data_IF_124867041680
#
_entry.id   IF_124867041680
#
_cell.length_a   1.000
_cell.length_b   1.000
_cell.length_c   1.000
_cell.angle_alpha   90.00
_cell.angle_beta   90.00
_cell.angle_gamma   90.00
#
_symmetry.space_group_name_H-M   'P 1'
#
loop_
_entity.id
_entity.type
_entity.pdbx_description
1 polymer ?
#
# COMPACT_ATOMS: atom_id res chain seq x y z
N UNK A 1 16.00 -75.53 -10.99
CA UNK A 1 16.22 -75.03 -12.05
C UNK A 1 17.89 -74.40 -11.10
N UNK A 2 18.84 -75.01 -11.12
CA UNK A 2 19.85 -75.31 -12.36
C UNK A 2 20.39 -73.79 -12.82
N UNK A 3 21.53 -73.08 -13.09
CA UNK A 3 22.77 -73.90 -12.53
C UNK A 3 24.20 -72.07 -12.85
N UNK A 4 24.75 -72.03 -12.07
CA UNK A 4 26.19 -72.20 -11.90
C UNK A 4 27.06 -72.81 -13.75
N UNK A 5 28.15 -72.48 -13.00
CA UNK A 5 29.60 -72.52 -14.31
C UNK A 5 29.27 -71.23 -14.89
N UNK A 6 30.88 -70.55 -15.27
CA UNK A 6 32.18 -71.57 -15.56
C UNK A 6 33.41 -70.82 -15.14
N UNK A 7 34.34 -70.67 -14.70
CA UNK A 7 35.97 -71.94 -14.80
C UNK A 7 36.77 -71.17 -15.66
N UNK A 8 37.76 -71.69 -16.09
CA UNK A 8 38.90 -72.59 -15.08
C UNK A 8 40.38 -71.72 -14.69
N UNK A 9 40.86 -72.33 -13.37
CA UNK A 9 41.84 -73.93 -13.20
C UNK A 9 43.63 -73.32 -13.76
N UNK A 10 44.58 -73.91 -13.60
CA UNK A 10 44.71 -74.79 -12.48
C UNK A 10 46.00 -74.83 -11.85
N UNK A 11 46.58 -75.12 -10.16
CA UNK A 11 47.14 -76.78 -9.88
C UNK A 11 48.52 -76.87 -10.14
N UNK A 12 49.19 -77.84 -9.84
CA UNK A 12 48.98 -79.06 -9.02
C UNK A 12 50.24 -78.43 -7.50
N UNK A 13 49.32 -79.20 -6.06
CA UNK A 13 49.73 -80.63 -5.32
C UNK A 13 51.54 -80.89 -4.68
N UNK A 14 51.70 -81.02 -3.40
CA UNK A 14 51.90 -82.40 -2.95
C UNK A 14 52.19 -81.84 -1.75
N UNK A 15 52.17 -83.17 -0.45
CA UNK A 15 51.37 -84.20 0.03
C UNK A 15 51.73 -83.94 1.58
N UNK A 16 51.51 -84.95 2.06
CA UNK A 16 51.41 -85.18 3.75
C UNK A 16 52.39 -86.45 4.29
N UNK A 17 53.14 -86.61 4.91
CA UNK A 17 52.81 -87.46 5.97
C UNK A 17 54.19 -88.41 6.62
N UNK A 18 53.91 -88.26 8.14
CA UNK A 18 54.70 -89.17 9.28
C UNK A 18 55.86 -89.33 9.87
N UNK A 19 56.08 -89.40 10.95
CA UNK A 19 56.22 -90.60 12.16
C UNK A 19 57.69 -91.18 11.88
N UNK A 20 58.38 -91.23 12.71
CA UNK A 20 58.97 -92.21 13.92
C UNK A 20 60.57 -92.71 14.06
N UNK A 21 61.13 -92.92 14.76
CA UNK A 21 62.06 -93.95 15.46
C UNK A 21 63.38 -93.15 15.69
N UNK A 22 63.73 -92.78 16.60
CA UNK A 22 64.93 -93.36 17.32
C UNK A 22 66.15 -93.73 17.28
N UNK A 23 66.84 -93.17 18.41
CA UNK A 23 67.98 -94.05 18.95
C UNK A 23 69.59 -94.11 18.85
N UNK A 24 70.54 -94.02 19.50
CA UNK A 24 71.77 -94.26 19.54
C UNK A 24 72.71 -93.17 18.84
N UNK A 25 73.70 -93.36 19.47
CA UNK A 25 74.81 -93.25 20.65
C UNK A 25 75.96 -92.46 20.36
N UNK A 26 76.65 -92.33 21.52
CA UNK A 26 77.91 -91.54 21.87
C UNK A 26 79.30 -91.15 21.27
N UNK A 27 79.80 -90.42 21.37
CA UNK A 27 81.23 -90.24 21.95
C UNK A 27 81.21 -88.99 22.69
N UNK A 28 81.50 -89.39 24.22
CA UNK A 28 82.59 -89.27 25.02
C UNK A 28 83.51 -88.02 24.92
N UNK A 29 83.32 -86.76 26.11
CA UNK A 29 83.63 -86.84 27.40
C UNK A 29 84.74 -86.16 27.47
N UNK A 30 84.58 -84.73 27.71
CA UNK A 30 85.71 -84.20 29.15
C UNK A 30 85.80 -82.96 29.26
N UNK A 31 85.43 -82.42 30.57
CA UNK A 31 84.89 -81.28 31.01
C UNK A 31 83.47 -80.96 31.95
N UNK A 32 83.38 -82.04 32.87
CA UNK A 32 82.63 -81.89 34.04
C UNK A 32 83.41 -81.05 34.93
N UNK A 33 83.08 -79.53 35.08
CA UNK A 33 83.55 -78.53 36.18
C UNK A 33 83.09 -77.20 35.71
N UNK A 34 81.66 -76.83 35.52
CA UNK A 34 81.52 -76.00 35.85
C UNK A 34 80.34 -74.61 35.41
N UNK A 35 78.91 -76.11 35.73
CA UNK A 35 77.92 -75.59 36.02
C UNK A 35 76.78 -75.42 36.89
N UNK A 36 77.91 -75.72 38.25
CA UNK A 36 77.10 -75.13 39.51
C UNK A 36 76.80 -73.72 39.99
N UNK A 37 77.48 -72.67 39.04
CA UNK A 37 77.98 -71.39 39.48
C UNK A 37 76.90 -70.13 38.85
N UNK A 38 76.60 -70.34 37.95
CA UNK A 38 75.49 -69.83 36.50
C UNK A 38 73.86 -69.48 37.40
N UNK A 39 73.34 -70.52 38.40
CA UNK A 39 71.99 -70.16 38.53
C UNK A 39 71.28 -69.50 39.62
N UNK A 40 72.78 -69.33 40.23
CA UNK A 40 72.31 -68.07 41.58
C UNK A 40 72.19 -66.60 41.55
N UNK A 41 72.13 -66.23 39.92
CA UNK A 41 72.20 -64.78 40.28
C UNK A 41 71.11 -64.09 39.34
N UNK A 42 70.05 -64.71 39.15
CA UNK A 42 68.78 -64.28 38.48
C UNK A 42 67.62 -64.06 39.08
N UNK A 43 67.42 -64.38 40.24
CA UNK A 43 66.81 -63.68 41.22
C UNK A 43 67.27 -62.48 41.88
N UNK A 44 66.86 -61.36 41.32
CA UNK A 44 67.15 -59.74 42.08
C UNK A 44 65.78 -59.72 41.04
N UNK A 45 64.66 -59.53 41.73
CA UNK A 45 63.86 -58.12 41.85
C UNK A 45 63.58 -57.55 40.11
N UNK A 46 62.34 -58.50 39.80
CA UNK A 46 61.44 -57.08 38.81
C UNK A 46 60.44 -56.36 39.57
N UNK A 47 60.47 -55.77 40.13
CA UNK A 47 59.59 -54.28 40.62
C UNK A 47 58.59 -54.29 39.68
N UNK A 48 57.42 -54.88 39.36
CA UNK A 48 56.41 -54.53 38.37
C UNK A 48 55.71 -53.20 38.68
N UNK A 49 56.92 -52.27 37.88
CA UNK A 49 55.65 -50.93 38.43
C UNK A 49 54.33 -51.16 37.57
N UNK A 50 53.47 -51.76 38.06
CA UNK A 50 52.22 -51.14 37.38
C UNK A 50 52.01 -50.13 37.32
N UNK A 51 51.91 -49.12 36.16
CA UNK A 51 51.15 -47.76 35.96
C UNK A 51 50.05 -48.07 36.43
N UNK A 52 49.44 -47.73 37.83
CA UNK A 52 47.97 -47.58 37.98
C UNK A 52 47.54 -46.87 37.04
N UNK A 53 47.10 -46.80 35.67
CA UNK A 53 46.40 -45.78 35.14
C UNK A 53 45.05 -45.19 36.76
N UNK A 54 45.65 -44.18 36.46
CA UNK A 54 44.40 -43.50 37.29
C UNK A 54 43.00 -43.17 36.79
N UNK A 55 42.31 -43.83 37.14
CA UNK A 55 41.00 -42.96 36.65
C UNK A 55 40.79 -42.09 35.61
N UNK A 56 40.57 -42.30 34.62
CA UNK A 56 40.48 -40.88 33.41
C UNK A 56 39.33 -40.23 34.14
N UNK A 57 39.13 -39.38 34.78
CA UNK A 57 38.24 -38.63 35.05
C UNK A 57 38.09 -37.95 33.48
N UNK A 58 37.14 -38.25 32.58
CA UNK A 58 36.84 -37.86 31.21
C UNK A 58 36.08 -36.58 31.73
N UNK A 59 36.77 -35.65 32.23
CA UNK A 59 36.32 -34.34 32.40
C UNK A 59 36.10 -33.65 30.80
N UNK A 60 34.69 -34.24 30.62
CA UNK A 60 34.14 -33.39 29.30
C UNK A 60 34.73 -31.90 28.87
N UNK A 61 35.94 -32.39 28.10
CA UNK A 61 36.89 -31.26 27.35
C UNK A 61 35.85 -30.64 26.38
N UNK A 62 34.79 -29.33 26.95
CA UNK A 62 34.06 -28.62 26.47
C UNK A 62 34.75 -27.72 25.35
N UNK A 63 34.24 -28.34 24.40
CA UNK A 63 34.73 -28.08 22.56
C UNK A 63 33.99 -26.62 22.71
N UNK A 64 35.10 -25.52 22.48
CA UNK A 64 34.67 -24.17 21.96
C UNK A 64 35.06 -23.85 20.13
N UNK A 65 34.10 -23.48 19.47
CA UNK A 65 34.28 -22.68 18.57
C UNK A 65 34.45 -21.67 18.57
N UNK A 66 35.66 -20.87 18.29
CA UNK A 66 36.21 -19.36 18.27
C UNK A 66 36.08 -19.04 16.74
N UNK A 67 35.36 -17.56 16.87
CA UNK A 67 34.95 -16.63 15.23
C UNK A 67 35.15 -15.11 15.94
N UNK A 68 35.92 -14.35 14.81
CA UNK A 68 35.50 -12.80 14.93
C UNK A 68 33.76 -13.10 14.24
N UNK A 69 33.44 -11.87 15.26
CA UNK A 69 32.49 -11.14 15.20
C UNK A 69 32.60 -9.81 14.82
N UNK A 70 31.00 -8.90 14.71
CA UNK A 70 30.53 -7.49 14.87
C UNK A 70 29.24 -7.58 15.89
N UNK A 71 29.33 -6.40 16.59
CA UNK A 71 27.56 -6.24 17.14
C UNK A 71 26.68 -5.53 16.10
N UNK A 72 25.65 -5.96 16.23
CA UNK A 72 24.65 -5.55 15.55
C UNK A 72 23.85 -5.54 16.70
N UNK A 73 22.49 -4.42 16.04
CA UNK A 73 21.53 -4.23 16.96
C UNK A 73 20.88 -5.03 16.28
N UNK A 74 19.44 -5.28 16.91
CA UNK A 74 18.46 -6.64 16.20
C UNK A 74 17.94 -5.20 15.26
N UNK A 75 17.48 -6.28 13.98
CA UNK A 75 16.75 -6.15 12.93
C UNK A 75 18.23 -5.32 12.03
N UNK A 76 19.25 -4.83 12.56
CA UNK A 76 19.91 -4.00 12.01
C UNK A 76 19.88 -2.71 11.95
N UNK A 77 20.78 -1.86 11.29
CA UNK A 77 20.44 -0.70 10.99
C UNK A 77 19.32 -0.42 9.69
N UNK A 78 18.05 0.56 9.91
CA UNK A 78 17.16 0.89 9.12
C UNK A 78 17.78 2.23 8.72
N UNK A 79 17.86 2.14 7.51
CA UNK A 79 18.39 3.59 6.76
C UNK A 79 17.01 4.66 6.36
N UNK A 80 16.34 5.98 7.36
CA UNK A 80 15.75 6.82 7.11
C UNK A 80 15.91 7.49 5.59
N UNK A 81 15.04 7.60 4.24
CA UNK A 81 15.58 8.09 3.35
C UNK A 81 14.55 8.90 2.70
N UNK A 82 14.18 10.03 2.71
CA UNK A 82 13.46 10.52 1.68
C UNK A 82 12.69 9.76 0.50
N UNK A 83 11.27 10.06 0.14
CA UNK A 83 10.74 9.03 -1.28
C UNK A 83 11.33 9.72 -2.26
N UNK A 84 12.43 9.16 -3.09
CA UNK A 84 12.61 9.40 -4.33
C UNK A 84 11.90 10.47 -4.90
N UNK A 85 12.86 11.50 -5.13
CA UNK A 85 12.49 13.16 -5.67
C UNK A 85 11.88 12.74 -6.98
N UNK A 86 10.91 12.13 -7.29
CA UNK A 86 9.90 12.30 -8.73
C UNK A 86 10.79 13.64 -9.16
N UNK A 87 10.95 13.44 -10.73
CA UNK A 87 11.26 14.80 -11.53
C UNK A 87 11.68 15.91 -11.45
N UNK A 88 12.12 16.72 -10.49
CA UNK A 88 11.81 18.23 -10.61
C UNK A 88 11.57 18.80 -9.28
N UNK A 89 11.27 18.10 -8.30
CA UNK A 89 10.66 19.10 -7.06
C UNK A 89 12.11 19.59 -5.91
N UNK A 90 13.13 19.21 -6.78
CA UNK A 90 14.14 19.66 -6.06
C UNK A 90 13.87 19.04 -4.24
N UNK A 91 13.42 18.25 -3.91
CA UNK A 91 13.17 18.00 -2.61
C UNK A 91 14.46 18.52 -1.38
N UNK A 92 14.84 19.15 -0.79
CA UNK A 92 16.43 19.24 0.14
C UNK A 92 15.53 19.08 1.24
N UNK A 93 16.14 18.64 2.74
CA UNK A 93 15.95 18.37 3.73
C UNK A 93 15.86 19.88 4.34
N UNK A 94 14.43 20.56 4.78
CA UNK A 94 14.43 21.90 5.05
C UNK A 94 15.03 21.86 6.52
N UNK A 95 14.47 20.80 7.67
CA UNK A 95 14.82 20.43 8.90
C UNK A 95 14.88 19.40 9.47
N UNK A 96 16.11 18.72 10.77
CA UNK A 96 16.25 17.48 10.67
C UNK A 96 15.50 17.95 12.16
N UNK A 97 14.64 17.38 13.10
CA UNK A 97 14.13 17.39 13.92
C UNK A 97 14.64 16.20 15.24
N UNK A 98 15.74 15.43 14.83
CA UNK A 98 16.24 14.62 15.60
C UNK A 98 18.08 14.42 15.75
N UNK A 99 18.27 14.17 16.70
CA UNK A 99 19.44 14.09 17.07
C UNK A 99 20.02 12.87 16.89
N UNK A 100 21.21 12.47 17.35
CA UNK A 100 22.08 11.23 17.26
C UNK A 100 21.90 10.94 18.55
N UNK A 101 21.29 9.70 19.12
CA UNK A 101 21.43 8.87 20.38
C UNK A 101 19.50 9.52 20.58
N UNK A 102 18.83 10.09 20.13
CA UNK A 102 17.72 10.44 20.17
C UNK A 102 16.89 9.05 20.14
N UNK A 103 15.84 8.61 20.79
CA UNK A 103 15.23 7.69 20.73
C UNK A 103 13.40 7.98 20.14
N UNK A 104 13.02 7.40 18.85
CA UNK A 104 12.01 7.70 18.48
C UNK A 104 11.47 6.44 18.09
N UNK A 105 9.61 6.83 17.91
CA UNK A 105 8.84 5.94 17.60
C UNK A 105 8.46 5.54 16.27
N UNK A 106 7.85 4.28 15.72
CA UNK A 106 7.32 4.80 14.04
C UNK A 106 6.34 5.23 14.48
N UNK A 107 6.67 6.00 13.01
CA UNK A 107 5.62 7.40 12.60
C UNK A 107 5.83 8.86 13.31
N UNK A 108 7.00 8.53 13.74
CA UNK A 108 7.23 9.63 15.02
C UNK A 108 8.19 10.68 14.01
N UNK A 109 7.80 12.12 13.65
CA UNK A 109 8.64 13.14 12.64
C UNK A 109 10.22 13.23 12.98
N UNK A 110 10.88 12.77 12.03
CA UNK A 110 12.33 13.12 11.83
C UNK A 110 13.12 14.07 11.47
N UNK A 111 12.18 14.45 9.78
CA UNK A 111 12.48 15.45 9.24
C UNK A 111 10.99 16.20 8.48
N UNK A 112 11.79 17.73 7.83
CA UNK A 112 10.74 18.36 6.95
C UNK A 112 11.33 18.56 5.57
N UNK A 113 10.53 18.33 4.54
CA UNK A 113 11.26 18.82 2.80
C UNK A 113 11.02 20.52 2.61
N UNK A 114 11.79 20.99 1.92
CA UNK A 114 11.44 22.22 1.62
C UNK A 114 10.22 22.50 1.01
N UNK A 115 9.91 21.56 0.44
CA UNK A 115 8.43 21.87 -0.57
C UNK A 115 7.52 21.82 0.12
N UNK A 116 7.06 21.66 1.95
CA UNK A 116 5.99 21.09 2.41
C UNK A 116 5.16 22.54 2.19
N UNK A 117 5.62 23.78 2.29
CA UNK A 117 4.88 24.85 1.83
C UNK A 117 3.95 25.35 0.81
N UNK A 118 4.83 24.84 -0.60
CA UNK A 118 4.44 24.56 -1.82
C UNK A 118 3.34 23.33 -2.34
N UNK A 119 3.68 22.01 -1.49
CA UNK A 119 2.78 21.20 -1.42
C UNK A 119 1.30 21.65 -0.58
N UNK A 120 1.24 22.74 0.77
CA UNK A 120 0.42 22.92 1.42
C UNK A 120 -0.13 23.95 0.49
N UNK A 121 0.34 24.81 0.17
CA UNK A 121 -0.56 25.86 -0.45
C UNK A 121 -1.43 24.86 -1.96
N UNK A 122 -0.61 23.88 -2.45
CA UNK A 122 -1.47 23.09 -3.20
C UNK A 122 -2.62 22.32 -3.24
N UNK A 123 -2.76 21.46 -1.94
CA UNK A 123 -3.76 21.44 -1.24
C UNK A 123 -4.71 22.24 -0.82
N UNK A 124 -4.39 23.25 -0.63
CA UNK A 124 -5.45 24.57 -0.09
C UNK A 124 -6.02 24.78 -1.28
N UNK A 125 -5.44 24.71 -2.60
CA UNK A 125 -5.88 25.36 -3.75
C UNK A 125 -6.83 23.78 -4.11
N UNK A 126 -6.42 23.01 -4.02
CA UNK A 126 -7.22 21.83 -4.55
C UNK A 126 -8.63 21.71 -3.43
N UNK A 127 -8.83 22.03 -2.34
CA UNK A 127 -9.71 22.48 -1.18
C UNK A 127 -10.30 23.81 -1.88
N UNK A 128 -9.86 24.68 -2.29
CA UNK A 128 -10.70 25.70 -2.68
C UNK A 128 -11.84 25.57 -4.32
N UNK A 129 -11.27 24.18 -5.29
CA UNK A 129 -11.80 23.90 -6.19
C UNK A 129 -12.51 23.09 -5.84
N UNK A 130 -12.65 22.13 -4.92
CA UNK A 130 -14.03 21.50 -4.47
C UNK A 130 -15.30 22.34 -3.84
N UNK A 131 -14.80 23.31 -3.43
CA UNK A 131 -15.72 24.83 -2.77
C UNK A 131 -16.35 24.97 -3.98
N UNK A 132 -15.95 25.42 -4.90
CA UNK A 132 -16.15 26.18 -6.47
C UNK A 132 -17.07 24.75 -6.79
N UNK A 133 -16.33 23.55 -7.24
CA UNK A 133 -17.79 22.71 -7.39
C UNK A 133 -18.87 22.00 -7.23
N UNK A 134 -18.58 22.26 -5.82
CA UNK A 134 -19.68 22.21 -5.17
C UNK A 134 -20.65 23.32 -5.22
N UNK A 135 -20.31 24.61 -5.50
CA UNK A 135 -20.99 25.80 -5.48
C UNK A 135 -21.54 25.67 -7.33
N UNK A 136 -21.15 24.75 -8.18
CA UNK A 136 -21.44 24.77 -9.50
C UNK A 136 -22.44 23.82 -9.21
N UNK A 137 -22.43 22.77 -8.45
CA UNK A 137 -23.44 21.44 -8.43
C UNK A 137 -24.74 22.38 -7.82
N UNK A 138 -24.87 23.08 -6.76
CA UNK A 138 -25.40 23.72 -6.10
C UNK A 138 -26.51 24.91 -7.10
N UNK A 139 -25.64 25.26 -8.00
CA UNK A 139 -26.34 26.06 -9.27
C UNK A 139 -27.14 25.64 -10.41
N UNK A 140 -26.35 24.06 -10.79
CA UNK A 140 -26.92 23.50 -11.52
C UNK A 140 -28.33 22.62 -10.72
N UNK A 141 -28.10 22.28 -9.45
CA UNK A 141 -29.84 21.63 -8.81
C UNK A 141 -30.75 22.67 -8.83
N UNK A 142 -29.99 24.03 -8.07
CA UNK A 142 -31.12 25.16 -8.41
C UNK A 142 -31.58 25.50 -9.51
N UNK A 143 -31.11 25.08 -10.76
CA UNK A 143 -31.66 24.88 -12.23
C UNK A 143 -32.05 26.98 -11.98
N UNK A 144 -33.01 26.97 -13.42
CA UNK A 144 -33.01 28.25 -13.31
C UNK A 144 -33.64 29.06 -12.27
N UNK A 145 -33.19 30.80 -12.67
CA UNK A 145 -33.08 31.52 -11.43
C UNK A 145 -34.70 32.02 -11.14
N UNK A 146 -34.79 32.76 -9.63
CA UNK A 146 -36.65 32.56 -9.62
C UNK A 146 -37.43 33.83 -10.24
N UNK A 147 -36.40 34.70 -10.57
CA UNK A 147 -36.69 35.50 -11.46
C UNK A 147 -37.42 35.56 -12.44
N UNK A 148 -36.55 34.70 -13.46
CA UNK A 148 -36.89 34.24 -14.48
C UNK A 148 -38.13 33.36 -14.56
N UNK A 149 -38.54 32.25 -13.96
CA UNK A 149 -39.72 31.70 -13.44
C UNK A 149 -40.75 33.04 -13.42
N UNK A 150 -40.59 33.68 -12.13
CA UNK A 150 -41.61 34.23 -12.15
C UNK A 150 -42.25 34.79 -12.91
N UNK A 151 -41.34 35.88 -13.87
CA UNK A 151 -41.23 36.81 -15.21
C UNK A 151 -42.34 36.18 -16.61
N UNK A 152 -41.62 34.69 -16.27
CA UNK A 152 -42.95 33.72 -17.51
C UNK A 152 -44.18 33.58 -16.65
N UNK A 153 -44.37 32.95 -15.43
CA UNK A 153 -45.47 32.81 -14.65
C UNK A 153 -46.18 34.27 -14.79
N UNK A 154 -45.55 35.75 -14.69
CA UNK A 154 -46.31 37.11 -14.80
C UNK A 154 -46.77 36.99 -16.59
N UNK A 155 -46.00 36.32 -17.52
CA UNK A 155 -46.56 36.48 -19.04
C UNK A 155 -47.72 35.80 -19.41
N UNK A 156 -47.84 34.32 -18.70
CA UNK A 156 -48.74 33.38 -18.66
C UNK A 156 -50.14 34.20 -18.05
N UNK A 157 -49.80 34.59 -16.48
CA UNK A 157 -51.29 35.46 -15.83
C UNK A 157 -51.65 36.50 -16.86
N UNK A 158 -50.80 37.59 -17.95
CA UNK A 158 -51.29 38.61 -18.55
C UNK A 158 -51.97 38.21 -19.97
N UNK A 159 -51.54 37.08 -20.21
CA UNK A 159 -52.25 36.18 -21.52
C UNK A 159 -53.38 35.01 -20.79
N UNK A 160 -53.56 34.97 -19.71
CA UNK A 160 -54.70 34.32 -19.41
C UNK A 160 -55.79 35.89 -18.90
N UNK A 161 -55.41 36.50 -18.57
CA UNK A 161 -56.56 38.09 -18.20
C UNK A 161 -56.59 38.47 -19.41
N UNK A 162 -55.78 38.58 -20.76
CA UNK A 162 -56.36 39.14 -21.99
C UNK A 162 -57.34 38.12 -23.12
N UNK A 163 -56.84 36.65 -22.93
CA UNK A 163 -58.03 35.54 -23.08
C UNK A 163 -59.71 36.31 -22.65
N UNK A 164 -59.56 36.32 -21.20
CA UNK A 164 -60.83 36.36 -20.34
C UNK A 164 -61.37 37.85 -21.05
N UNK A 165 -60.93 38.66 -21.13
CA UNK A 165 -60.76 40.00 -21.72
C UNK A 165 -61.83 40.57 -23.23
N UNK A 166 -60.86 39.18 -23.81
CA UNK A 166 -61.34 39.37 -25.22
C UNK A 166 -62.36 38.20 -25.22
N UNK A 167 -62.29 37.25 -24.55
CA UNK A 167 -64.14 36.46 -24.37
C UNK A 167 -65.00 37.60 -24.30
N UNK A 168 -64.95 38.03 -23.02
CA UNK A 168 -66.07 39.08 -22.53
C UNK A 168 -66.86 39.98 -23.16
N UNK A 169 -65.62 40.51 -24.39
CA UNK A 169 -66.13 41.86 -25.40
C UNK A 169 -66.43 40.94 -26.66
N UNK A 170 -66.42 39.80 -27.46
CA UNK A 170 -66.55 39.10 -28.09
C UNK A 170 -68.09 38.61 -27.74
N UNK A 171 -68.02 38.31 -26.20
CA UNK A 171 -69.29 37.45 -26.16
C UNK A 171 -70.53 38.63 -25.91
N UNK A 172 -70.37 40.05 -25.62
CA UNK A 172 -71.04 40.95 -25.66
C UNK A 172 -71.50 41.39 -27.10
N UNK A 173 -70.14 41.59 -28.15
CA UNK A 173 -70.58 41.68 -29.47
C UNK A 173 -72.06 40.83 -30.09
N UNK A 174 -71.21 39.10 -29.87
CA UNK A 174 -72.23 38.72 -30.13
C UNK A 174 -73.71 38.45 -29.68
N UNK A 175 -73.95 39.15 -28.22
CA UNK A 175 -75.35 38.73 -27.76
C UNK A 175 -76.12 40.44 -28.10
N UNK A 176 -75.55 41.79 -28.89
CA UNK A 176 -76.02 42.54 -29.48
C UNK A 176 -76.26 42.19 -30.85
N UNK A 177 -75.12 41.24 -31.47
CA UNK A 177 -75.93 41.05 -33.02
C UNK A 177 -76.87 39.81 -33.00
N UNK A 178 -77.35 38.75 -31.88
CA UNK A 178 -78.01 37.97 -31.92
C UNK A 178 -79.08 38.65 -31.16
N UNK A 179 -79.58 39.65 -30.44
CA UNK A 179 -80.71 40.20 -30.45
C UNK A 179 -81.26 41.15 -31.67
N UNK A 180 -80.31 41.64 -32.61
CA UNK A 180 -80.39 41.93 -34.34
C UNK A 180 -80.94 41.48 -34.88
N UNK A 181 -80.11 40.18 -34.89
CA UNK A 181 -81.14 38.71 -35.85
C UNK A 181 -82.57 38.26 -35.22
N UNK A 182 -82.75 38.46 -34.21
CA UNK A 182 -84.01 38.46 -33.62
C UNK A 182 -85.26 39.44 -33.81
N UNK A 183 -84.91 40.84 -33.96
CA UNK A 183 -85.60 41.78 -34.01
C UNK A 183 -86.06 41.32 -35.90
N UNK A 184 -84.50 41.51 -36.85
CA UNK A 184 -84.83 41.14 -38.26
C UNK A 184 -86.19 40.07 -38.49
N UNK A 185 -85.94 38.94 -38.00
CA UNK A 185 -86.76 37.84 -38.08
C UNK A 185 -88.03 37.79 -37.76
N UNK A 186 -88.35 38.76 -36.34
CA UNK A 186 -89.80 39.11 -35.66
C UNK A 186 -90.65 40.02 -36.92
N UNK A 187 -89.41 41.29 -37.62
CA UNK A 187 -90.13 42.31 -38.22
C UNK A 187 -90.57 41.62 -40.01
N UNK A 188 -88.97 40.15 -40.61
CA UNK A 188 -90.23 39.64 -41.36
C UNK A 188 -91.42 39.09 -41.80
N UNK A 189 -91.44 38.24 -40.27
CA UNK A 189 -92.01 37.76 -40.46
C UNK A 189 -93.51 38.53 -40.18
N UNK A 190 -93.62 39.56 -39.63
CA UNK A 190 -94.77 40.92 -39.71
C UNK A 190 -94.92 40.98 -41.27
N UNK A 191 -93.62 41.16 -41.94
CA UNK A 191 -94.24 42.04 -42.95
C UNK A 191 -94.56 40.46 -44.11
N UNK A 192 -94.14 39.51 -44.08
CA UNK A 192 -94.74 38.16 -44.42
C UNK A 192 -96.06 38.23 -44.74
N UNK A 193 -96.61 37.89 -43.56
CA UNK A 193 -98.21 38.64 -42.59
C UNK A 193 -98.61 39.24 -43.85
N UNK A 194 -97.98 41.00 -44.28
CA UNK A 194 -98.86 41.76 -44.32
C UNK A 194 -99.10 41.31 -46.32
N UNK A 195 -97.77 40.97 -46.35
CA UNK A 195 -97.69 40.63 -47.74
C UNK A 195 -98.83 39.73 -48.53
N UNK A 196 -99.47 38.63 -47.05
CA UNK A 196 -100.39 37.82 -48.11
C UNK A 196 -101.57 38.55 -48.20
N UNK A 197 -101.64 39.26 -46.85
CA UNK A 197 -102.84 40.09 -46.65
C UNK A 197 -103.05 41.73 -48.31
N UNK A 198 -101.97 41.24 -48.78
CA UNK A 198 -101.80 42.10 -50.36
C UNK A 198 -101.77 43.67 -49.98
N UNK A 199 -100.99 44.29 -48.68
CA UNK A 199 -100.90 45.42 -48.16
C UNK A 199 -99.20 45.72 -48.47
N UNK A 200 -98.54 45.24 -48.89
CA UNK A 200 -96.77 45.39 -49.55
C UNK A 200 -96.38 44.93 -50.72
N UNK A 201 -95.32 45.36 -51.33
CA UNK A 201 -95.09 44.91 -52.39
C UNK A 201 -93.68 43.68 -51.82
N UNK A 202 -94.07 42.59 -53.11
CA UNK A 202 -92.95 41.59 -52.89
C UNK A 202 -91.39 41.71 -52.63
N UNK A 203 -91.12 43.49 -53.26
CA UNK A 203 -89.87 44.18 -53.03
C UNK A 203 -89.53 44.94 -51.87
N UNK A 204 -90.27 44.90 -51.13
CA UNK A 204 -90.90 45.31 -50.23
C UNK A 204 -90.24 43.83 -49.05
N UNK A 205 -91.01 42.62 -49.17
CA UNK A 205 -90.82 41.83 -48.45
C UNK A 205 -89.14 40.81 -48.72
N UNK A 206 -88.64 41.29 -50.14
CA UNK A 206 -87.74 40.63 -49.84
C UNK A 206 -86.28 41.33 -49.54
N UNK A 207 -86.64 42.79 -49.32
CA UNK A 207 -85.92 43.74 -48.59
C UNK A 207 -85.75 43.19 -46.82
N UNK A 208 -87.21 43.18 -46.69
CA UNK A 208 -87.44 42.11 -45.42
C UNK A 208 -86.31 40.92 -45.15
N UNK A 209 -86.14 39.65 -46.28
CA UNK A 209 -85.37 38.84 -46.13
C UNK A 209 -83.91 39.05 -45.93
N UNK A 210 -83.42 39.77 -46.90
CA UNK A 210 -82.09 39.80 -47.16
C UNK A 210 -81.41 41.02 -45.70
N UNK A 211 -82.32 41.30 -45.17
CA UNK A 211 -82.09 42.13 -43.78
C UNK A 211 -82.10 40.98 -42.64
N UNK A 212 -82.93 40.09 -42.61
CA UNK A 212 -82.20 38.46 -41.63
C UNK A 212 -80.96 38.19 -42.30
N UNK A 213 -81.17 37.69 -43.15
CA UNK A 213 -79.63 37.23 -44.33
C UNK A 213 -78.91 37.79 -43.48
N UNK A 214 -78.55 38.89 -43.99
CA UNK A 214 -77.17 39.83 -43.31
C UNK A 214 -76.60 39.87 -42.42
N UNK A 215 -77.60 39.97 -41.39
CA UNK A 215 -77.63 40.02 -40.00
C UNK A 215 -77.36 38.32 -39.09
N UNK A 216 -77.68 37.34 -39.42
CA UNK A 216 -77.30 35.75 -39.59
C UNK A 216 -75.97 35.70 -40.19
N UNK A 217 -75.34 36.75 -41.52
CA UNK A 217 -74.24 36.12 -41.31
C UNK A 217 -73.60 37.05 -40.37
N UNK A 218 -73.87 38.23 -40.04
CA UNK A 218 -72.83 38.54 -39.22
C UNK A 218 -72.64 38.19 -37.96
N UNK A 219 -73.77 37.84 -37.70
CA UNK A 219 -73.75 37.03 -35.93
C UNK A 219 -72.34 35.61 -36.44
N UNK A 220 -72.70 34.97 -37.60
CA UNK A 220 -71.75 33.99 -37.63
C UNK A 220 -70.31 34.37 -37.97
N UNK A 221 -70.19 35.40 -38.71
CA UNK A 221 -68.68 35.94 -38.34
C UNK A 221 -68.25 35.83 -37.18
N UNK A 222 -69.04 36.85 -36.12
CA UNK A 222 -68.31 36.68 -35.04
C UNK A 222 -68.38 36.05 -33.91
N UNK A 223 -69.36 35.25 -34.43
CA UNK A 223 -69.36 33.51 -33.63
C UNK A 223 -67.68 33.05 -34.39
N UNK A 224 -67.32 33.25 -35.03
CA UNK A 224 -65.84 32.64 -35.99
C UNK A 224 -64.98 33.18 -35.47
N UNK A 225 -65.45 34.71 -35.49
CA UNK A 225 -64.15 35.67 -34.68
C UNK A 225 -63.61 34.98 -33.26
N UNK A 226 -64.82 35.15 -32.69
CA UNK A 226 -64.40 34.63 -31.01
C UNK A 226 -63.78 33.12 -31.14
N UNK A 227 -63.90 32.20 -32.12
CA UNK A 227 -63.21 30.93 -31.77
C UNK A 227 -62.13 30.94 -32.41
N UNK A 228 -61.72 31.60 -33.40
CA UNK A 228 -60.21 31.84 -33.89
C UNK A 228 -59.35 32.55 -32.68
N UNK A 229 -60.58 33.93 -32.06
CA UNK A 229 -59.49 34.31 -30.84
C UNK A 229 -59.31 33.73 -29.36
N UNK A 230 -59.85 32.69 -29.05
CA UNK A 230 -60.00 31.37 -27.78
C UNK A 230 -58.47 30.55 -28.57
N UNK A 231 -58.82 30.35 -29.73
CA UNK A 231 -57.61 28.81 -30.17
C UNK A 231 -56.20 29.51 -30.40
N UNK A 232 -55.92 30.45 -30.85
CA UNK A 232 -55.07 31.30 -30.79
C UNK A 232 -54.53 31.72 -29.78
N UNK A 233 -55.06 32.20 -28.68
CA UNK A 233 -54.80 33.16 -27.20
C UNK A 233 -54.37 31.77 -26.57
N UNK A 234 -55.16 30.64 -26.68
CA UNK A 234 -54.99 29.37 -25.54
C UNK A 234 -53.75 28.69 -26.51
N UNK A 235 -52.97 28.21 -27.26
CA UNK A 235 -52.17 28.26 -28.05
C UNK A 235 -51.10 28.68 -27.59
N UNK A 236 -50.96 30.44 -27.52
CA UNK A 236 -49.59 31.25 -26.95
C UNK A 236 -50.00 30.52 -25.50
N UNK A 237 -50.85 30.08 -24.69
CA UNK A 237 -50.74 29.95 -23.23
C UNK A 237 -50.11 29.00 -23.17
N UNK A 238 -50.01 27.52 -24.51
CA UNK A 238 -49.99 26.50 -24.34
C UNK A 238 -47.92 26.48 -24.35
N UNK A 239 -47.81 27.37 -25.44
CA UNK A 239 -46.17 27.44 -25.59
C UNK A 239 -45.82 28.31 -24.75
N UNK A 240 -45.95 28.79 -23.76
CA UNK A 240 -46.16 29.92 -22.85
C UNK A 240 -45.55 28.86 -21.70
N UNK A 241 -46.80 28.39 -21.39
CA UNK A 241 -46.37 26.99 -20.46
C UNK A 241 -45.68 26.13 -20.43
N UNK A 242 -45.27 25.67 -21.71
CA UNK A 242 -44.02 24.99 -21.94
C UNK A 242 -42.94 25.46 -21.78
N UNK A 243 -42.62 26.64 -22.88
CA UNK A 243 -41.41 27.47 -22.37
C UNK A 243 -41.25 27.77 -20.61
N UNK A 244 -42.36 27.56 -19.76
CA UNK A 244 -42.25 27.60 -18.26
C UNK A 244 -41.33 26.03 -17.59
N UNK A 245 -42.23 25.22 -18.35
CA UNK A 245 -41.82 23.91 -18.13
C UNK A 245 -40.09 23.58 -18.62
N UNK A 246 -39.49 24.01 -19.52
CA UNK A 246 -37.95 23.91 -20.13
C UNK A 246 -37.39 24.89 -19.46
N UNK A 247 -38.08 26.03 -18.51
CA UNK A 247 -37.09 26.69 -17.99
C UNK A 247 -36.69 26.02 -16.82
N UNK A 248 -37.83 25.67 -16.18
CA UNK A 248 -38.02 24.81 -14.62
C UNK A 248 -36.55 23.55 -14.59
N UNK A 249 -37.05 23.01 -16.16
CA UNK A 249 -36.18 21.76 -16.13
C UNK A 249 -35.03 21.59 -15.56
N UNK A 250 -34.60 20.72 -14.31
CA UNK A 250 -33.17 20.31 -13.99
C UNK A 250 -32.94 18.90 -14.86
N UNK A 251 -31.95 19.02 -15.78
CA UNK A 251 -31.34 17.80 -16.12
C UNK A 251 -30.72 16.94 -14.97
N UNK A 252 -31.21 15.21 -15.09
CA UNK A 252 -30.55 14.38 -14.39
C UNK A 252 -29.28 14.53 -14.34
N UNK A 253 -29.21 14.99 -15.92
CA UNK A 253 -27.51 13.92 -16.40
C UNK A 253 -26.76 15.69 -16.17
N UNK A 254 -26.75 16.28 -16.12
CA UNK A 254 -26.34 17.98 -15.54
C UNK A 254 -25.87 17.29 -14.39
N UNK A 255 -26.82 17.63 -13.48
CA UNK A 255 -26.46 17.33 -12.16
C UNK A 255 -25.41 16.06 -11.96
N UNK A 256 -25.70 14.86 -12.35
CA UNK A 256 -24.84 13.90 -12.75
C UNK A 256 -23.17 14.28 -13.08
N UNK A 257 -23.13 15.48 -14.09
CA UNK A 257 -21.97 15.49 -14.43
C UNK A 257 -21.42 16.86 -13.38
N UNK A 258 -21.84 17.87 -12.87
CA UNK A 258 -21.90 18.93 -11.73
C UNK A 258 -21.26 17.90 -10.30
N UNK A 259 -21.71 16.61 -10.41
CA UNK A 259 -21.41 15.86 -9.24
C UNK A 259 -20.60 14.96 -9.27
N UNK A 260 -19.94 14.49 -10.83
CA UNK A 260 -18.53 14.07 -11.30
C UNK A 260 -17.07 15.27 -11.27
N UNK A 261 -17.94 16.16 -11.49
CA UNK A 261 -16.68 17.08 -11.11
C UNK A 261 -16.30 17.35 -9.65
N UNK A 262 -17.21 17.63 -8.54
CA UNK A 262 -16.90 17.33 -6.85
C UNK A 262 -16.37 16.27 -6.56
N UNK A 263 -16.87 14.90 -7.39
CA UNK A 263 -16.10 13.91 -7.14
C UNK A 263 -14.38 13.47 -7.61
N UNK A 264 -13.97 14.62 -8.80
CA UNK A 264 -13.16 14.31 -9.42
C UNK A 264 -12.28 15.56 -8.60
N UNK A 265 -12.43 16.83 -8.22
CA UNK A 265 -12.05 17.79 -7.23
C UNK A 265 -11.78 16.87 -5.62
N UNK A 266 -12.66 16.35 -4.84
CA UNK A 266 -12.40 15.83 -3.83
C UNK A 266 -11.43 14.58 -3.84
N UNK A 267 -10.63 13.86 -5.03
CA UNK A 267 -9.87 13.30 -5.70
C UNK A 267 -8.65 13.61 -5.78
N UNK A 268 -8.33 15.21 -6.42
CA UNK A 268 -7.16 16.12 -6.71
C UNK A 268 -6.94 16.71 -4.75
N UNK A 269 -8.10 16.65 -3.59
CA UNK A 269 -7.49 17.14 -2.78
C UNK A 269 -6.52 16.10 -1.95
N UNK A 270 -7.49 14.74 -2.52
CA UNK A 270 -6.51 13.25 -1.68
C UNK A 270 -5.01 13.06 -2.04
N UNK A 271 -4.90 13.52 -3.27
CA UNK A 271 -3.65 13.46 -4.34
C UNK A 271 -2.91 14.61 -3.66
N UNK A 272 -3.28 15.75 -3.12
CA UNK A 272 -2.61 16.54 -2.82
C UNK A 272 -2.14 16.37 -1.73
N UNK A 273 -3.30 16.15 -0.58
CA UNK A 273 -2.93 15.96 0.82
C UNK A 273 -1.54 14.29 0.62
N UNK A 274 -1.98 13.63 -0.03
CA UNK A 274 -0.94 12.66 -0.32
C UNK A 274 0.47 12.76 -0.80
N UNK A 275 0.58 13.92 -1.47
CA UNK A 275 1.71 14.43 -1.60
C UNK A 275 2.30 15.56 -0.48
N UNK A 276 1.43 16.31 0.62
CA UNK A 276 2.22 16.69 1.13
C UNK A 276 2.16 16.04 2.29
N UNK A 277 1.90 14.71 2.97
CA UNK A 277 2.46 13.43 3.49
C UNK A 277 3.70 13.28 3.09
N UNK A 278 3.98 12.84 2.01
CA UNK A 278 5.54 12.70 1.74
C UNK A 278 6.25 14.19 2.04
N UNK A 279 5.86 15.29 2.14
CA UNK A 279 6.76 16.23 2.89
C UNK A 279 7.18 16.15 4.17
N UNK A 280 6.39 15.07 4.68
CA UNK A 280 7.03 14.83 6.69
C UNK A 280 7.98 13.39 6.36
N UNK A 281 8.80 13.57 6.67
CA UNK A 281 10.06 12.24 7.19
C UNK A 281 9.34 11.61 8.08
N UNK A 282 9.02 10.05 8.39
CA UNK A 282 8.77 9.80 10.11
C UNK A 282 9.79 8.14 9.69
N UNK A 283 10.03 8.25 10.99
CA UNK A 283 10.55 6.72 11.42
C UNK A 283 9.61 5.46 10.70
N UNK A 284 10.26 4.26 10.30
CA UNK A 284 9.60 3.26 9.94
C UNK A 284 9.27 2.31 11.31
N UNK A 285 10.23 2.11 12.09
CA UNK A 285 10.25 1.45 13.11
C UNK A 285 10.38 2.42 14.43
N UNK A 286 10.48 1.87 15.58
CA UNK A 286 10.73 1.80 17.13
C UNK A 286 12.35 1.90 17.15
N UNK A 287 12.78 2.80 17.30
CA UNK A 287 14.27 2.59 17.89
C UNK A 287 15.20 3.61 18.23
N UNK A 288 16.52 4.09 18.45
CA UNK A 288 17.19 5.36 18.35
C UNK A 288 18.39 5.60 17.26
N UNK A 289 18.12 6.70 17.00
CA UNK A 289 19.15 7.05 16.22
C UNK A 289 20.62 7.42 16.21
N UNK A 290 21.09 6.20 15.63
CA UNK A 290 22.63 5.45 15.34
C UNK A 290 23.61 7.00 14.85
N UNK A 291 22.57 7.80 13.55
CA UNK A 291 23.77 8.60 12.52
C UNK A 291 22.47 9.55 12.14
N UNK A 292 22.91 10.51 12.36
CA UNK A 292 22.35 11.70 11.34
C UNK A 292 22.79 11.96 10.16
N UNK A 293 22.92 11.86 8.58
CA UNK A 293 23.55 11.48 7.21
C UNK A 293 23.42 13.09 6.85
N UNK A 294 22.28 13.47 6.81
CA UNK A 294 21.92 15.08 6.32
C UNK A 294 21.71 16.07 7.60
N UNK A 295 22.46 17.50 7.00
CA UNK A 295 21.97 18.32 7.64
C UNK A 295 21.05 19.34 6.96
N UNK A 296 20.26 20.09 7.61
CA UNK A 296 19.50 21.21 7.01
C UNK A 296 19.90 22.08 6.17
N UNK A 297 19.59 22.64 4.98
CA UNK A 297 20.17 22.42 3.88
C UNK A 297 21.14 22.20 2.92
N UNK A 298 21.20 21.13 3.42
CA UNK A 298 21.86 20.00 2.55
C UNK A 298 21.27 19.16 1.60
N UNK A 299 21.76 19.92 -0.27
CA UNK A 299 21.44 19.03 -1.25
C UNK A 299 22.39 17.73 -1.60
N UNK A 300 21.47 16.30 -1.02
CA UNK A 300 22.44 15.29 -1.07
C UNK A 300 22.56 14.90 -2.40
N UNK A 301 23.57 14.11 -3.30
CA UNK A 301 23.98 14.36 -4.44
C UNK A 301 24.96 13.10 -4.58
N UNK A 302 24.43 12.15 -4.50
CA UNK A 302 25.15 10.84 -4.81
C UNK A 302 24.87 10.08 -5.61
N UNK A 303 23.25 9.48 -5.19
CA UNK A 303 22.59 8.59 -6.02
C UNK A 303 20.65 8.86 -6.11
N UNK A 304 20.52 10.41 -6.10
CA UNK A 304 19.01 10.88 -6.09
C UNK A 304 18.26 10.61 -5.07
N UNK A 305 18.67 9.96 -4.18
CA UNK A 305 17.57 9.61 -2.87
C UNK A 305 18.17 10.43 -1.60
N UNK A 306 18.02 11.27 -1.21
CA UNK A 306 18.42 11.38 -0.12
C UNK A 306 18.39 11.07 1.48
N UNK A 307 19.67 10.46 2.14
CA UNK A 307 19.66 10.01 3.42
C UNK A 307 19.60 10.94 4.23
N UNK A 308 18.81 10.39 5.55
CA UNK A 308 18.36 11.31 6.66
C UNK A 308 18.83 11.26 7.71
N UNK A 309 18.80 10.07 7.98
CA UNK A 309 19.16 9.32 9.39
C UNK A 309 19.30 7.50 9.76
N UNK A 310 20.16 7.06 10.12
CA UNK A 310 20.29 5.72 10.48
C UNK A 310 19.30 5.57 12.06
N UNK A 311 18.60 4.22 12.09
CA UNK A 311 18.09 4.34 13.22
C UNK A 311 17.88 2.68 13.64
N UNK A 312 17.99 2.24 15.05
CA UNK A 312 18.27 0.89 14.95
C UNK A 312 17.57 0.98 16.57
N UNK A 313 17.10 -0.95 16.57
CA UNK A 313 16.75 -1.06 18.23
C UNK A 313 17.84 -1.82 18.86
N UNK A 314 18.48 -0.44 19.39
CA UNK A 314 19.80 -0.65 20.27
C UNK A 314 19.17 -1.20 21.44
N UNK A 315 17.98 -1.58 22.42
CA UNK A 315 17.85 -2.42 23.65
C UNK A 315 18.22 -3.85 23.35
N UNK A 316 18.42 -4.07 22.40
CA UNK A 316 18.59 -5.90 21.67
C UNK A 316 19.89 -5.89 21.04
N UNK A 317 20.79 -6.39 21.04
CA UNK A 317 22.08 -5.95 20.65
C UNK A 317 22.10 -7.86 20.18
N UNK A 318 22.79 -7.87 19.65
CA UNK A 318 23.44 -9.41 18.61
C UNK A 318 24.48 -9.66 17.77
N UNK A 319 25.35 -10.72 18.64
CA UNK A 319 26.91 -10.38 17.86
C UNK A 319 26.78 -11.28 16.63
N UNK A 320 27.10 -11.15 15.10
CA UNK A 320 27.08 -11.48 14.04
C UNK A 320 28.94 -12.46 13.78
N UNK A 321 28.73 -13.56 14.41
CA UNK A 321 30.06 -14.43 14.34
C UNK A 321 30.38 -15.20 13.45
N UNK A 322 31.27 -14.42 12.53
CA UNK A 322 31.91 -15.52 11.07
C UNK A 322 32.88 -16.78 11.12
N UNK A 323 31.96 -17.39 11.23
CA UNK A 323 32.07 -18.94 11.95
C UNK A 323 32.94 -19.76 10.47
N UNK A 324 33.97 -20.05 10.33
CA UNK A 324 34.70 -20.87 9.59
C UNK A 324 33.88 -22.44 9.21
N UNK A 325 33.88 -22.52 7.79
CA UNK A 325 32.82 -23.41 7.03
C UNK A 325 33.24 -24.86 7.73
N UNK A 326 34.03 -25.37 7.96
CA UNK A 326 34.66 -26.69 8.73
C UNK A 326 33.50 -26.39 9.63
N UNK A 327 33.79 -25.41 10.60
CA UNK A 327 33.49 -26.01 12.29
C UNK A 327 32.24 -25.10 12.28
N UNK A 328 31.23 -24.30 11.71
CA UNK A 328 29.84 -24.15 11.11
C UNK A 328 28.61 -25.78 11.76
N UNK A 329 29.53 -27.03 11.24
CA UNK A 329 28.57 -28.45 11.34
C UNK A 329 28.69 -28.64 12.65
N UNK A 330 29.64 -28.22 14.17
CA UNK A 330 29.54 -28.15 15.22
C UNK A 330 28.21 -27.50 16.19
N UNK A 331 28.19 -26.09 15.18
CA UNK A 331 27.18 -24.93 15.80
C UNK A 331 25.82 -25.22 15.56
N UNK A 332 24.86 -25.23 16.92
CA UNK A 332 23.57 -25.41 16.90
C UNK A 332 22.94 -24.26 17.44
N UNK A 333 21.64 -23.93 16.90
CA UNK A 333 20.97 -23.27 17.67
C UNK A 333 20.53 -23.65 19.07
N UNK A 334 20.48 -22.64 19.56
CA UNK A 334 20.65 -22.64 21.31
C UNK A 334 21.87 -22.86 21.70
N UNK A 335 22.44 -22.87 21.41
CA UNK A 335 24.21 -23.08 22.42
C UNK A 335 24.69 -21.15 22.73
N UNK A 336 25.38 -21.87 24.12
CA UNK A 336 25.67 -20.46 25.01
C UNK A 336 26.68 -20.08 24.35
N UNK A 337 27.21 -18.72 23.72
CA UNK A 337 28.17 -18.18 23.30
C UNK A 337 28.53 -16.91 24.23
N UNK A 338 29.97 -16.43 24.76
CA UNK A 338 30.38 -15.55 25.54
C UNK A 338 31.45 -14.72 24.16
N UNK A 339 30.69 -13.71 24.73
CA UNK A 339 31.07 -12.56 23.58
C UNK A 339 32.18 -11.34 24.61
N UNK A 340 33.47 -11.24 24.12
CA UNK A 340 34.85 -10.48 24.23
C UNK A 340 34.95 -9.62 23.56
N UNK A 341 35.78 -8.34 23.70
CA UNK A 341 36.36 -6.89 23.16
C UNK A 341 37.75 -6.83 23.86
N UNK A 342 38.47 -5.56 23.30
CA UNK A 342 39.02 -4.67 23.94
C UNK A 342 38.13 -3.49 24.66
N UNK A 343 37.02 -3.27 23.73
CA UNK A 343 36.37 -1.97 24.35
C UNK A 343 35.67 -2.19 25.13
N UNK A 344 35.19 -3.11 26.24
CA UNK A 344 34.79 -3.52 26.97
C UNK A 344 35.58 -4.82 28.10
N UNK A 345 35.33 -4.46 29.46
CA UNK A 345 36.25 -5.72 30.54
C UNK A 345 35.14 -6.63 31.11
N UNK A 346 33.86 -6.55 30.65
CA UNK A 346 33.23 -7.57 30.72
C UNK A 346 32.66 -8.56 29.74
N UNK A 347 33.06 -9.72 30.55
CA UNK A 347 32.10 -10.97 29.31
C UNK A 347 30.93 -11.02 29.07
N UNK A 348 30.39 -10.97 28.00
CA UNK A 348 29.02 -10.69 27.31
C UNK A 348 28.49 -11.91 26.96
N UNK A 349 27.22 -12.63 27.57
CA UNK A 349 26.42 -13.62 27.23
C UNK A 349 25.47 -13.75 26.55
N UNK A 350 25.03 -14.46 25.48
CA UNK A 350 24.15 -14.53 24.78
C UNK A 350 24.11 -16.28 23.98
N UNK A 351 23.02 -16.22 23.09
CA UNK A 351 22.47 -17.66 22.78
C UNK A 351 22.38 -17.59 21.04
N UNK A 352 23.11 -18.30 20.76
CA UNK A 352 23.08 -18.74 18.83
C UNK A 352 21.46 -19.19 18.57
N UNK A 353 20.85 -18.27 18.01
CA UNK A 353 19.35 -17.66 17.60
C UNK A 353 19.44 -18.08 15.95
N UNK A 354 20.92 -18.13 15.08
CA UNK A 354 20.43 -18.44 13.81
C UNK A 354 21.53 -18.72 13.35
N UNK A 355 21.63 -19.65 12.16
CA UNK A 355 22.34 -19.77 11.27
C UNK A 355 22.48 -19.64 9.98
N UNK A 356 23.25 -19.04 9.27
CA UNK A 356 23.15 -18.51 8.10
C UNK A 356 23.39 -19.44 7.17
N UNK A 357 22.36 -19.49 5.97
CA UNK A 357 22.62 -20.41 4.72
C UNK A 357 23.44 -20.54 3.91
N UNK A 358 24.12 -19.05 3.74
CA UNK A 358 25.26 -18.55 2.68
C UNK A 358 26.58 -19.12 3.35
N UNK A 359 27.80 -19.32 2.29
CA UNK A 359 29.11 -19.07 2.77
C UNK A 359 29.37 -17.90 1.87
N UNK A 360 29.42 -17.42 2.61
CA UNK A 360 30.49 -15.57 2.54
C UNK A 360 32.31 -15.55 2.42
N UNK A 361 32.68 -14.59 1.93
CA UNK A 361 34.07 -14.58 2.17
C UNK A 361 34.21 -14.12 3.31
N UNK A 362 35.25 -14.23 4.07
CA UNK A 362 35.63 -13.21 5.73
C UNK A 362 35.70 -11.80 5.29
N UNK A 363 35.24 -11.24 6.42
CA UNK A 363 35.28 -9.46 6.37
C UNK A 363 35.69 -9.20 7.43
N UNK A 364 35.56 -9.65 8.83
CA UNK A 364 36.40 -9.57 9.65
C UNK A 364 37.80 -9.47 9.49
N UNK A 365 38.79 -8.34 9.24
CA UNK A 365 40.28 -8.86 9.07
C UNK A 365 41.07 -9.07 10.67
N UNK A 366 41.38 -10.73 10.91
CA UNK A 366 42.72 -10.80 12.08
C UNK A 366 43.69 -9.52 11.96
N UNK A 367 44.35 -8.73 12.92
CA UNK A 367 45.76 -8.17 13.32
C UNK A 367 46.55 -8.92 12.56
N UNK A 368 46.50 -9.89 12.46
CA UNK A 368 47.89 -10.70 12.29
C UNK A 368 48.08 -10.55 10.67
N UNK A 369 48.99 -9.86 9.97
CA UNK A 369 49.15 -9.98 8.46
C UNK A 369 49.59 -10.90 7.57
N UNK A 370 49.59 -11.97 8.26
CA UNK A 370 49.56 -13.61 7.53
C UNK A 370 48.79 -14.67 7.99
N UNK A 371 47.39 -13.45 8.22
CA UNK A 371 46.10 -14.27 8.21
C UNK A 371 45.58 -14.38 6.83
N UNK A 372 45.21 -15.86 6.13
CA UNK A 372 44.46 -16.40 5.22
C UNK A 372 43.27 -15.60 5.07
N UNK A 373 43.50 -14.66 3.64
CA UNK A 373 42.10 -13.79 3.07
C UNK A 373 41.24 -14.67 2.20
N UNK A 374 41.05 -16.11 1.93
CA UNK A 374 40.74 -16.65 1.08
C UNK A 374 39.79 -17.43 1.94
N UNK A 375 39.54 -17.40 3.49
CA UNK A 375 38.63 -18.59 4.26
C UNK A 375 36.48 -17.80 4.20
N UNK A 376 36.74 -19.05 4.08
CA UNK A 376 35.14 -19.09 3.37
C UNK A 376 34.33 -19.35 5.04
N UNK A 377 33.62 -18.85 5.46
CA UNK A 377 32.76 -18.62 6.80
C UNK A 377 30.99 -18.58 6.60
N UNK A 378 30.34 -18.55 7.62
CA UNK A 378 29.17 -18.59 7.74
C UNK A 378 28.77 -17.77 8.83
N UNK A 379 27.58 -16.92 8.69
CA UNK A 379 27.40 -16.09 9.66
C UNK A 379 26.33 -17.14 10.71
N UNK A 380 26.75 -16.63 11.88
CA UNK A 380 26.21 -17.26 13.14
C UNK A 380 25.51 -15.75 14.22
N UNK A 381 24.60 -15.80 13.62
CA UNK A 381 23.49 -14.64 14.99
C UNK A 381 23.50 -15.23 16.36
N UNK A 382 24.27 -14.23 17.37
CA UNK A 382 24.22 -15.00 18.81
C UNK A 382 23.40 -13.92 19.44
N UNK A 383 22.11 -13.77 20.01
CA UNK A 383 21.33 -12.67 20.81
C UNK A 383 21.75 -12.87 22.24
N UNK A 384 22.54 -11.28 22.69
CA UNK A 384 22.55 -11.17 23.66
C UNK A 384 21.78 -11.17 24.71
N UNK A 385 22.24 -11.40 26.01
CA UNK A 385 21.29 -11.47 27.33
C UNK A 385 20.55 -9.58 27.38
N UNK A 386 19.42 -9.44 27.71
CA UNK A 386 19.33 -8.09 27.43
C UNK A 386 19.58 -7.08 27.98
N UNK A 387 20.44 -7.44 29.32
CA UNK A 387 21.28 -6.67 30.30
C UNK A 387 22.69 -6.33 29.66
N UNK A 388 23.11 -7.54 28.94
CA UNK A 388 24.39 -7.40 28.64
C UNK A 388 23.98 -6.77 27.15
N UNK A 389 23.14 -6.53 26.45
CA UNK A 389 22.59 -5.71 25.69
C UNK A 389 22.98 -4.12 25.72
N UNK A 390 22.45 -3.73 26.63
CA UNK A 390 22.15 -2.65 27.54
C UNK A 390 23.34 -1.90 27.61
N UNK A 391 24.37 -3.03 27.73
CA UNK A 391 25.84 -2.73 28.15
C UNK A 391 26.29 -2.02 26.59
N UNK A 392 26.06 -2.22 25.81
CA UNK A 392 27.15 -2.44 24.58
C UNK A 392 25.57 -1.85 23.18
N UNK A 393 25.27 -0.94 23.86
CA UNK A 393 24.02 -0.45 22.62
C UNK A 393 24.63 1.11 22.02
N UNK A 394 25.99 1.25 22.73
CA UNK A 394 26.59 2.35 21.79
C UNK A 394 28.01 1.29 20.56
N UNK A 395 27.84 0.51 20.91
CA UNK A 395 29.58 -0.11 20.06
C UNK A 395 28.65 -1.28 19.08
N UNK A 396 28.04 -0.49 17.76
CA UNK A 396 27.24 -1.10 16.82
C UNK A 396 28.35 -1.10 16.09
N UNK A 397 28.96 -2.16 15.10
CA UNK A 397 30.01 -2.84 14.50
C UNK A 397 30.97 -2.42 14.83
N UNK A 398 30.97 -2.78 16.30
CA UNK A 398 32.16 -2.99 16.84
C UNK A 398 32.49 -4.57 16.74
N UNK A 399 33.85 -5.11 16.52
CA UNK A 399 34.48 -5.86 16.07
C UNK A 399 34.87 -6.81 17.68
N UNK A 400 34.13 -7.78 17.92
CA UNK A 400 34.22 -8.88 19.03
C UNK A 400 35.06 -10.07 18.64
N UNK A 401 34.96 -11.22 19.52
CA UNK A 401 35.25 -12.49 19.41
C UNK A 401 34.75 -13.28 20.34
N UNK A 402 34.16 -13.88 19.21
CA UNK A 402 32.96 -14.59 19.69
C UNK A 402 32.99 -16.53 19.69
N UNK A 403 32.50 -16.74 21.42
CA UNK A 403 32.91 -18.70 21.91
C UNK A 403 31.90 -19.26 22.19
N UNK A 404 31.55 -20.15 20.91
CA UNK A 404 30.49 -20.95 20.99
C UNK A 404 30.42 -22.03 21.81
N UNK A 405 29.91 -22.29 22.58
CA UNK A 405 30.09 -23.58 23.34
C UNK A 405 29.37 -24.76 22.44
N UNK A 406 30.11 -25.57 22.10
CA UNK A 406 29.84 -26.66 21.20
C UNK A 406 29.93 -28.23 22.58
N UNK A 407 28.58 -28.21 22.43
CA UNK A 407 28.55 -29.61 23.61
C UNK A 407 29.35 -30.91 23.01
N UNK A 408 29.91 -31.35 24.07
CA UNK A 408 30.40 -32.86 24.47
C UNK A 408 30.68 -33.29 23.19
N UNK A 409 31.73 -33.39 22.53
CA UNK A 409 32.19 -34.63 21.72
C UNK A 409 32.01 -36.04 22.56
#
# INVERSE_FOLDING_TARGET
MVQKETQPLPKPISRQLLMASAVTLAVAAAGTGSVLVYSFLQNRATTTQSLAQAPVETTPVLSKVAALGRLEPEGGITEISAPAPNSGDGAVVKEVLVKKGDRVRAGQLVAILNNRDQRQATLDQAKAEVEIAKANLARVKAGARAGDINAQKATITRLAAELRGQIASQRARITALKAEVRNAEVDYGRYEYLQQEGAISASELDQRRLKVDTSREQLKEAQAALERTIETLEEQQRQAKATLSSIAEVRPVDVQVAQAEVDGAIAAVKRAQANLDLSYIKAPVDGQIIEVITKAGQIQDIDGVPRIAKIAKTEQMSAIAEVYQTDVGKVRIGQEAVITSQAFSEKLRGKVAEIGLQVDKQKVFSTNPMANTDNKIVKVKVILNPEDSKKVAAFTNLQVEVLISTGTQ
#
